data_IF_969759827587
#
_entry.id   IF_969759827587
#
_cell.length_a   1.000
_cell.length_b   1.000
_cell.length_c   1.000
_cell.angle_alpha   90.00
_cell.angle_beta   90.00
_cell.angle_gamma   90.00
#
_symmetry.space_group_name_H-M   'P 1'
#
loop_
_entity.id
_entity.type
_entity.pdbx_description
1 polymer ?
#
# COMPACT_ATOMS: atom_id res chain seq x y z
N UNK A 1 -47.86 28.11 34.17
CA UNK A 1 -47.13 27.42 33.80
C UNK A 1 -47.00 25.90 34.80
N UNK A 2 -47.11 24.86 34.80
CA UNK A 2 -47.21 23.75 35.86
C UNK A 2 -45.50 23.30 36.32
N UNK A 3 -45.25 23.39 37.92
CA UNK A 3 -43.44 22.59 37.17
C UNK A 3 -43.37 20.94 36.23
N UNK A 4 -43.99 20.37 36.81
CA UNK A 4 -44.23 18.97 35.95
C UNK A 4 -44.24 19.36 34.22
N UNK A 5 -44.21 19.81 33.82
CA UNK A 5 -44.50 20.25 32.57
C UNK A 5 -43.03 20.63 31.43
N UNK A 6 -42.75 21.69 32.83
CA UNK A 6 -41.41 22.70 33.01
C UNK A 6 -40.56 21.32 32.43
N UNK A 7 -40.39 20.68 33.60
CA UNK A 7 -39.61 19.16 33.84
C UNK A 7 -39.44 18.60 32.20
N UNK A 8 -40.60 18.00 32.39
CA UNK A 8 -40.88 17.16 31.12
C UNK A 8 -40.20 17.55 29.75
N UNK A 9 -40.78 18.90 29.30
CA UNK A 9 -40.24 19.95 28.21
C UNK A 9 -38.79 20.14 28.50
N UNK A 10 -38.21 20.32 29.61
CA UNK A 10 -36.51 20.56 29.67
C UNK A 10 -36.09 18.83 28.97
N UNK A 11 -36.37 17.76 29.91
CA UNK A 11 -35.88 16.72 30.05
C UNK A 11 -35.78 16.37 28.08
N UNK A 12 -36.91 16.64 27.63
CA UNK A 12 -37.30 16.15 26.26
C UNK A 12 -36.45 16.97 25.07
N UNK A 13 -35.77 18.29 25.34
CA UNK A 13 -35.08 18.87 24.97
C UNK A 13 -33.29 19.06 24.98
N UNK A 14 -32.99 18.24 25.92
CA UNK A 14 -31.94 17.79 26.55
C UNK A 14 -31.30 16.48 25.79
N UNK A 15 -31.92 15.54 25.54
CA UNK A 15 -31.62 14.46 25.27
C UNK A 15 -31.85 14.43 23.29
N UNK A 16 -32.74 15.27 22.63
CA UNK A 16 -32.74 15.83 21.12
C UNK A 16 -31.27 16.19 20.95
N UNK A 17 -30.48 17.24 22.03
CA UNK A 17 -29.17 17.70 21.54
C UNK A 17 -28.47 16.59 21.48
N UNK A 18 -28.29 15.86 22.55
CA UNK A 18 -27.37 14.55 22.86
C UNK A 18 -27.24 14.08 21.37
N UNK A 19 -28.47 13.25 20.86
CA UNK A 19 -28.73 12.53 19.94
C UNK A 19 -27.75 13.21 18.49
N UNK A 20 -27.24 14.36 18.30
CA UNK A 20 -27.26 14.84 17.00
C UNK A 20 -25.71 14.74 16.64
N UNK A 21 -24.95 14.39 18.00
CA UNK A 21 -23.65 14.45 17.63
C UNK A 21 -22.94 13.52 17.80
N UNK A 22 -23.52 12.88 16.14
CA UNK A 22 -22.25 11.57 16.10
C UNK A 22 -20.75 12.50 15.96
N UNK A 23 -20.19 12.11 17.30
CA UNK A 23 -19.04 12.51 17.32
C UNK A 23 -18.09 11.67 16.60
N UNK A 24 -17.60 12.32 15.15
CA UNK A 24 -16.62 11.92 14.52
C UNK A 24 -15.26 11.16 15.44
N UNK A 25 -15.11 10.09 15.72
CA UNK A 25 -14.04 9.55 16.85
C UNK A 25 -12.46 9.77 15.95
N UNK A 26 -12.37 11.16 16.94
CA UNK A 26 -11.03 11.43 16.43
C UNK A 26 -9.93 9.99 17.02
N UNK A 27 -9.90 9.51 15.85
CA UNK A 27 -8.83 8.08 16.39
C UNK A 27 -7.72 8.72 15.65
N UNK A 28 -6.23 8.31 16.28
CA UNK A 28 -5.37 8.91 15.63
C UNK A 28 -5.01 8.18 14.35
N UNK A 29 -4.86 9.48 13.11
CA UNK A 29 -4.65 8.74 11.69
C UNK A 29 -2.95 7.57 11.68
N UNK A 30 -3.05 6.32 11.93
CA UNK A 30 -1.78 5.98 11.69
C UNK A 30 -1.47 5.83 10.08
N UNK A 31 -0.34 6.19 9.91
CA UNK A 31 0.24 6.66 8.64
C UNK A 31 1.46 5.27 8.25
N UNK A 32 0.78 3.63 7.34
CA UNK A 32 1.01 2.68 7.53
C UNK A 32 2.29 3.23 6.35
N UNK A 33 3.71 2.77 6.51
CA UNK A 33 4.22 2.94 4.87
C UNK A 33 3.80 1.87 3.91
N UNK A 34 3.20 2.48 2.89
CA UNK A 34 3.25 1.55 1.36
C UNK A 34 3.73 1.07 1.18
N UNK A 35 3.24 -0.21 1.24
CA UNK A 35 4.05 -1.58 0.52
C UNK A 35 5.25 -0.93 -0.38
N UNK A 36 6.27 -0.93 -0.48
CA UNK A 36 7.22 -0.62 -1.93
C UNK A 36 7.00 -1.65 -2.55
N UNK A 37 6.26 -1.47 -3.47
CA UNK A 37 6.17 -2.01 -5.08
C UNK A 37 7.95 -2.38 -5.45
N UNK A 38 8.49 -3.75 -5.72
CA UNK A 38 9.65 -3.50 -6.34
C UNK A 38 9.48 -2.77 -7.19
N UNK A 39 10.80 -2.08 -7.74
CA UNK A 39 11.33 -1.30 -9.10
C UNK A 39 12.66 -1.92 -9.40
N UNK A 40 12.86 -2.17 -11.23
CA UNK A 40 14.04 -2.92 -11.45
C UNK A 40 14.29 -1.90 -12.32
N UNK A 41 15.49 -1.28 -12.51
CA UNK A 41 15.95 -0.12 -13.56
C UNK A 41 17.36 -0.79 -13.95
N UNK A 42 17.33 -1.08 -15.26
CA UNK A 42 18.50 -1.76 -16.03
C UNK A 42 19.12 -0.72 -17.36
N UNK A 43 20.03 -0.80 -18.04
CA UNK A 43 20.57 0.09 -19.10
C UNK A 43 19.95 -0.26 -20.35
N UNK A 44 19.81 0.06 -21.76
CA UNK A 44 19.11 -0.24 -22.67
C UNK A 44 19.05 -1.90 -23.30
N UNK A 45 20.11 -2.73 -23.10
CA UNK A 45 20.28 -3.82 -23.09
C UNK A 45 19.17 -4.72 -22.57
N UNK A 46 18.92 -4.69 -21.09
CA UNK A 46 17.93 -5.42 -19.72
C UNK A 46 16.72 -5.82 -20.15
N UNK A 47 16.18 -5.07 -21.21
CA UNK A 47 15.23 -5.40 -21.68
C UNK A 47 14.95 -6.29 -23.54
N UNK A 48 16.09 -6.64 -23.59
CA UNK A 48 16.54 -7.77 -24.48
C UNK A 48 16.85 -9.11 -24.13
N UNK A 49 16.74 -10.08 -24.87
CA UNK A 49 17.47 -11.65 -24.89
C UNK A 49 17.73 -12.19 -25.96
N UNK A 50 18.83 -12.25 -26.13
CA UNK A 50 18.84 -13.71 -27.40
C UNK A 50 19.58 -14.96 -27.16
N UNK A 51 20.14 -15.21 -25.79
CA UNK A 51 20.90 -16.64 -25.21
C UNK A 51 19.55 -17.51 -25.46
N UNK A 52 18.76 -17.72 -25.93
CA UNK A 52 17.62 -18.57 -26.14
C UNK A 52 16.68 -18.97 -24.77
N UNK A 53 16.83 -17.99 -24.11
CA UNK A 53 16.38 -17.90 -22.78
C UNK A 53 14.43 -17.41 -23.11
N UNK A 54 13.75 -17.45 -22.17
CA UNK A 54 12.45 -16.60 -22.43
C UNK A 54 11.70 -15.36 -21.38
N UNK A 55 13.48 -14.66 -20.53
CA UNK A 55 12.91 -13.73 -19.29
C UNK A 55 14.20 -13.01 -20.13
N UNK A 56 13.75 -11.22 -20.03
CA UNK A 56 14.90 -10.16 -19.85
C UNK A 56 15.59 -10.13 -18.32
N UNK A 57 16.53 -9.79 -18.70
CA UNK A 57 17.42 -9.10 -16.95
C UNK A 57 16.52 -8.44 -16.03
N UNK A 58 15.67 -7.40 -16.61
CA UNK A 58 14.43 -6.54 -15.74
C UNK A 58 13.32 -7.73 -15.41
N UNK A 59 12.98 -8.55 -16.36
CA UNK A 59 11.98 -9.69 -15.63
C UNK A 59 12.36 -10.38 -14.51
N UNK A 60 13.45 -11.03 -15.04
CA UNK A 60 14.08 -12.06 -13.94
C UNK A 60 14.21 -11.41 -12.76
N UNK A 61 14.61 -10.38 -12.72
CA UNK A 61 15.11 -9.88 -11.49
C UNK A 61 13.96 -9.15 -10.79
N UNK A 62 13.05 -8.71 -11.29
CA UNK A 62 11.66 -8.00 -10.98
C UNK A 62 10.73 -9.50 -10.29
N UNK A 63 10.78 -10.58 -10.97
CA UNK A 63 9.85 -11.23 -10.28
C UNK A 63 10.47 -12.21 -8.95
N UNK A 64 12.05 -12.14 -9.32
CA UNK A 64 12.53 -12.73 -7.83
C UNK A 64 12.83 -11.68 -6.73
N UNK A 65 12.58 -10.52 -7.15
CA UNK A 65 12.41 -9.45 -5.88
C UNK A 65 10.53 -9.46 -5.50
N UNK A 66 9.70 -9.57 -6.52
CA UNK A 66 8.39 -9.55 -6.09
C UNK A 66 7.84 -10.35 -5.19
N UNK A 67 8.69 -12.13 -5.23
CA UNK A 67 8.60 -13.13 -4.28
C UNK A 67 9.32 -12.90 -3.27
N UNK A 68 10.09 -12.04 -2.92
CA UNK A 68 10.60 -12.18 -1.74
C UNK A 68 12.52 -12.32 -1.76
N UNK A 69 12.52 -12.82 -2.38
CA UNK A 69 13.79 -13.48 -2.95
C UNK A 69 14.83 -11.91 -2.27
N UNK A 70 16.10 -12.19 -1.74
CA UNK A 70 17.18 -11.76 -1.74
C UNK A 70 17.48 -10.50 -3.19
N UNK A 71 17.64 -9.55 -3.09
CA UNK A 71 17.67 -8.70 -4.22
C UNK A 71 19.10 -8.81 -4.68
N UNK A 72 20.32 -8.69 -3.84
CA UNK A 72 21.49 -9.00 -4.45
C UNK A 72 21.31 -10.72 -5.74
N UNK A 73 21.18 -11.77 -5.12
CA UNK A 73 20.29 -12.37 -5.95
C UNK A 73 19.80 -12.35 -7.51
N UNK A 74 18.46 -11.58 -6.87
CA UNK A 74 17.69 -11.32 -8.08
C UNK A 74 18.68 -10.05 -9.32
N UNK A 75 19.66 -9.45 -8.74
CA UNK A 75 20.43 -8.53 -9.53
C UNK A 75 21.66 -9.57 -10.19
N UNK A 76 22.31 -10.35 -9.65
CA UNK A 76 22.89 -11.11 -10.00
C UNK A 76 22.34 -12.38 -11.33
N UNK A 77 21.00 -12.63 -10.80
CA UNK A 77 20.81 -13.36 -11.74
C UNK A 77 20.15 -13.23 -13.15
N UNK A 78 19.29 -11.54 -13.32
CA UNK A 78 19.29 -10.59 -14.43
C UNK A 78 20.38 -10.40 -15.18
N UNK A 79 21.27 -10.01 -14.35
CA UNK A 79 22.78 -9.66 -15.22
C UNK A 79 23.22 -10.83 -15.90
N UNK A 80 23.42 -11.91 -15.66
CA UNK A 80 23.46 -12.67 -16.27
C UNK A 80 23.17 -13.35 -17.45
N UNK A 81 21.64 -13.19 -17.75
CA UNK A 81 21.02 -13.30 -18.49
C UNK A 81 21.58 -12.55 -20.19
N UNK A 82 22.44 -10.91 -19.36
CA UNK A 82 22.62 -10.40 -20.48
C UNK A 82 24.31 -10.67 -21.04
N UNK A 83 25.09 -11.22 -20.04
CA UNK A 83 26.57 -11.31 -19.95
C UNK A 83 26.58 -12.70 -20.83
N UNK A 84 25.50 -13.86 -20.93
CA UNK A 84 25.61 -14.90 -21.51
C UNK A 84 24.52 -14.19 -22.93
N UNK A 85 24.65 -13.11 -23.73
CA UNK A 85 24.28 -13.02 -24.67
C UNK A 85 24.82 -12.76 -25.76
N UNK A 86 24.92 -13.11 -27.23
CA UNK A 86 25.88 -12.97 -28.15
C UNK A 86 25.66 -11.50 -28.98
#
# INVERSE_FOLDING_TARGET
MKRRNFMISSAAAGVAVASSRAAKSKVPTMLIPAAVKPLVISSANGNKFKNGGNLTCVQKAFSMIARGDDVLNAVIAGVNIVEEDP
#
